data_IF_106785098633
#
_entry.id   IF_106785098633
#
_cell.length_a   1.000
_cell.length_b   1.000
_cell.length_c   1.000
_cell.angle_alpha   90.00
_cell.angle_beta   90.00
_cell.angle_gamma   90.00
#
_symmetry.space_group_name_H-M   'P 1'
#
loop_
_entity.id
_entity.type
_entity.pdbx_description
1 polymer ?
#
# COMPACT_ATOMS: atom_id res chain seq x y z
N UNK A 1 -4.63 -9.81 -31.01
CA UNK A 1 -4.74 -11.49 -30.34
C UNK A 1 -4.08 -10.94 -29.25
N UNK A 2 -4.10 -9.50 -28.49
CA UNK A 2 -3.31 -9.10 -27.56
C UNK A 2 -3.84 -9.40 -26.29
N UNK A 3 -5.41 -9.20 -26.12
CA UNK A 3 -6.09 -9.17 -25.28
C UNK A 3 -6.31 -10.46 -24.37
N UNK A 4 -5.79 -11.62 -24.84
CA UNK A 4 -6.62 -12.68 -24.08
C UNK A 4 -5.50 -13.61 -23.40
N UNK A 5 -3.87 -12.89 -23.46
CA UNK A 5 -2.89 -13.16 -22.43
C UNK A 5 -3.06 -12.72 -21.28
N UNK A 6 -3.48 -11.66 -21.32
CA UNK A 6 -3.93 -10.58 -20.19
C UNK A 6 -4.67 -11.17 -19.15
N UNK A 7 -5.75 -11.92 -19.67
CA UNK A 7 -6.57 -12.04 -18.20
C UNK A 7 -6.58 -12.92 -17.15
N UNK A 8 -5.17 -13.63 -17.33
CA UNK A 8 -4.68 -14.26 -16.14
C UNK A 8 -4.44 -13.36 -14.78
N UNK A 9 -3.57 -12.60 -15.34
CA UNK A 9 -2.71 -11.73 -15.08
C UNK A 9 -3.30 -10.45 -14.08
N UNK A 10 -4.73 -10.50 -14.97
CA UNK A 10 -6.05 -9.06 -14.04
C UNK A 10 -6.78 -9.94 -13.22
N UNK A 11 -6.76 -11.31 -13.37
CA UNK A 11 -7.74 -11.66 -12.12
C UNK A 11 -6.39 -11.70 -11.02
N UNK A 12 -5.19 -12.09 -11.31
CA UNK A 12 -4.18 -11.94 -10.12
C UNK A 12 -4.17 -10.54 -10.05
N UNK A 13 -4.26 -9.45 -10.28
CA UNK A 13 -4.15 -8.15 -9.65
C UNK A 13 -5.72 -8.18 -8.73
N UNK A 14 -7.05 -8.43 -9.55
CA UNK A 14 -8.09 -8.27 -8.71
C UNK A 14 -8.03 -9.14 -7.47
N UNK A 15 -7.37 -10.18 -7.07
CA UNK A 15 -7.32 -10.75 -5.68
C UNK A 15 -6.30 -9.84 -5.03
N UNK A 16 -5.14 -9.76 -5.46
CA UNK A 16 -3.97 -9.10 -4.35
C UNK A 16 -4.42 -7.29 -4.21
N UNK A 17 -5.13 -6.65 -5.06
CA UNK A 17 -6.11 -5.21 -4.41
C UNK A 17 -7.44 -5.37 -4.17
N UNK A 18 -7.85 -6.95 -3.79
CA UNK A 18 -9.17 -7.20 -2.96
C UNK A 18 -8.21 -7.46 -2.32
N UNK A 19 -7.41 -8.33 -1.36
CA UNK A 19 -6.45 -8.26 -0.16
C UNK A 19 -6.99 -9.64 0.03
N UNK A 20 -7.86 -10.84 -0.97
CA UNK A 20 -8.29 -11.58 -0.89
C UNK A 20 -7.63 -12.96 -0.29
N UNK A 21 -5.52 -12.93 -0.63
CA UNK A 21 -4.62 -13.32 -0.02
C UNK A 21 -4.04 -12.79 1.32
N UNK A 22 -4.50 -11.29 2.01
CA UNK A 22 -4.37 -11.08 2.96
C UNK A 22 -4.70 -12.24 4.32
N UNK A 23 -3.59 -11.94 5.08
CA UNK A 23 -4.09 -13.04 6.65
C UNK A 23 -5.06 -12.23 7.38
N UNK A 24 -5.76 -10.82 7.09
CA UNK A 24 -7.05 -9.96 7.65
C UNK A 24 -6.98 -9.24 6.58
N UNK A 25 -8.44 -8.98 6.23
CA UNK A 25 -8.65 -7.89 5.52
C UNK A 25 -8.83 -6.47 6.28
N UNK A 26 -8.50 -5.83 5.03
CA UNK A 26 -8.26 -4.23 5.24
C UNK A 26 -9.84 -4.05 6.28
N UNK A 27 -10.75 -4.14 5.54
CA UNK A 27 -12.28 -3.44 6.72
C UNK A 27 -12.50 -4.47 7.75
N UNK A 28 -11.90 -5.19 8.02
CA UNK A 28 -12.00 -5.86 9.35
C UNK A 28 -10.44 -5.74 10.30
N UNK A 29 -9.61 -4.81 9.43
CA UNK A 29 -8.36 -4.49 10.11
C UNK A 29 -9.00 -3.29 10.83
N UNK A 30 -9.56 -2.05 10.26
CA UNK A 30 -9.72 -0.95 10.58
C UNK A 30 -10.96 -0.72 11.47
N UNK A 31 -11.78 -1.92 11.30
CA UNK A 31 -13.35 -1.49 11.69
C UNK A 31 -12.99 -2.18 13.45
N UNK A 32 -12.01 -2.35 13.61
CA UNK A 32 -11.54 -2.64 14.66
C UNK A 32 -10.80 -1.87 16.08
N UNK A 33 -10.95 -0.62 15.34
CA UNK A 33 -9.79 0.46 16.04
C UNK A 33 -10.09 1.76 16.33
N UNK A 34 -11.33 1.72 17.64
CA UNK A 34 -11.58 2.66 18.16
C UNK A 34 -10.83 3.97 18.53
N UNK A 35 -11.92 4.64 17.97
CA UNK A 35 -10.74 6.55 18.17
C UNK A 35 -9.66 6.41 19.46
N UNK A 36 -9.57 6.28 20.62
CA UNK A 36 -8.75 5.55 21.47
C UNK A 36 -7.71 5.16 21.48
N UNK A 37 -7.45 4.27 20.25
CA UNK A 37 -6.39 3.42 20.15
C UNK A 37 -5.77 4.06 18.73
N UNK A 38 -6.60 5.01 17.90
CA UNK A 38 -6.38 5.68 16.39
C UNK A 38 -4.93 5.75 16.02
N UNK A 39 -4.78 6.40 17.31
CA UNK A 39 -3.69 7.19 17.65
C UNK A 39 -2.31 6.88 18.35
N UNK A 40 -2.51 5.56 19.13
CA UNK A 40 -1.35 5.04 20.29
C UNK A 40 -0.68 4.26 19.72
N UNK A 41 0.56 4.05 19.19
CA UNK A 41 1.30 3.87 19.61
C UNK A 41 1.86 2.59 20.41
N UNK A 42 1.56 1.32 20.32
CA UNK A 42 1.90 0.16 21.15
C UNK A 42 3.41 -0.28 21.22
N UNK A 43 4.16 -0.29 22.31
CA UNK A 43 5.59 -1.01 22.53
C UNK A 43 5.90 -1.72 21.18
N UNK A 44 6.49 -1.37 20.97
CA UNK A 44 7.69 -2.19 20.21
C UNK A 44 7.30 -2.14 18.79
N UNK A 45 6.19 -1.59 18.17
CA UNK A 45 6.27 -0.78 16.95
C UNK A 45 6.75 0.44 16.41
N UNK A 46 6.49 1.11 15.78
CA UNK A 46 6.98 2.22 15.12
C UNK A 46 6.12 3.56 14.78
N UNK A 47 4.68 2.84 14.68
CA UNK A 47 3.49 3.72 14.03
C UNK A 47 2.99 3.43 14.53
N UNK A 48 1.91 4.47 14.82
CA UNK A 48 0.34 3.86 15.39
C UNK A 48 -0.63 3.98 14.16
N UNK A 49 -1.97 3.14 14.40
CA UNK A 49 -2.63 2.79 13.61
C UNK A 49 -2.90 3.80 12.23
N UNK A 50 -3.35 5.26 12.87
CA UNK A 50 -3.45 6.13 12.14
C UNK A 50 -2.37 6.68 10.97
N UNK A 51 -0.92 6.26 11.29
CA UNK A 51 0.43 6.26 10.30
C UNK A 51 -0.01 5.20 9.48
N UNK A 52 -0.16 4.12 9.54
CA UNK A 52 0.19 3.03 9.22
C UNK A 52 -1.56 3.11 7.62
N UNK A 53 -2.55 4.06 8.43
CA UNK A 53 -3.88 3.70 7.81
C UNK A 53 -3.33 4.86 6.12
N UNK A 54 -3.14 5.82 7.04
CA UNK A 54 -2.45 6.97 6.15
C UNK A 54 -1.64 6.85 4.95
N UNK A 55 -0.74 5.87 5.31
CA UNK A 55 0.28 5.38 4.53
C UNK A 55 0.23 4.54 3.29
N UNK A 56 -0.83 3.19 3.95
CA UNK A 56 -1.45 2.91 2.62
C UNK A 56 -2.55 3.45 1.93
N UNK A 57 -3.31 4.34 2.16
CA UNK A 57 -3.95 5.70 1.67
C UNK A 57 -2.71 6.43 0.93
N UNK A 58 -1.87 6.74 1.09
CA UNK A 58 -1.11 7.67 0.19
C UNK A 58 -0.48 6.75 -0.61
N UNK A 59 -0.08 5.38 -0.52
CA UNK A 59 0.71 4.84 -1.53
C UNK A 59 -0.28 4.32 -2.43
N UNK A 60 -1.10 3.75 -2.28
CA UNK A 60 -2.48 3.46 -3.14
C UNK A 60 -2.80 4.60 -3.93
N UNK A 61 -3.49 5.85 -3.67
CA UNK A 61 -3.39 7.00 -3.97
C UNK A 61 -2.32 7.62 -5.56
N UNK A 62 -1.22 7.25 -4.80
CA UNK A 62 -0.17 7.50 -5.73
C UNK A 62 0.18 6.87 -6.70
N UNK A 63 -0.02 5.17 -6.26
CA UNK A 63 -0.17 4.29 -7.73
C UNK A 63 -1.49 4.98 -8.86
N UNK A 64 -2.07 4.99 -8.04
CA UNK A 64 -3.59 5.49 -8.91
C UNK A 64 -3.08 7.10 -9.91
N UNK A 65 -2.63 7.59 -9.07
CA UNK A 65 -2.30 9.08 -9.55
C UNK A 65 -1.47 8.84 -10.87
N UNK A 66 -0.51 7.45 -10.82
CA UNK A 66 0.75 7.29 -11.56
C UNK A 66 0.01 6.66 -13.00
N UNK A 67 -0.78 6.30 -12.85
CA UNK A 67 -1.63 5.12 -14.01
C UNK A 67 -2.92 6.09 -14.54
N UNK A 68 -3.59 7.05 -14.15
CA UNK A 68 -4.49 8.30 -14.84
C UNK A 68 -3.60 9.20 -15.30
N UNK A 69 -2.74 9.91 -14.64
CA UNK A 69 -2.34 11.00 -14.72
C UNK A 69 -0.82 10.83 -15.78
N UNK A 70 -1.10 11.61 -16.75
CA UNK A 70 -0.19 11.74 -18.06
C UNK A 70 1.39 12.87 -17.53
N UNK A 71 0.69 13.71 -16.77
CA UNK A 71 1.53 14.65 -15.76
C UNK A 71 2.31 14.22 -14.43
N UNK A 72 1.80 12.82 -13.63
CA UNK A 72 2.15 12.85 -12.73
C UNK A 72 3.83 12.75 -12.62
N UNK A 73 3.75 13.47 -11.04
CA UNK A 73 5.38 13.76 -10.90
C UNK A 73 5.34 12.38 -9.32
N UNK A 74 6.29 11.84 -9.14
CA UNK A 74 7.10 11.02 -7.99
C UNK A 74 7.24 12.19 -6.92
N UNK A 75 6.57 11.14 -5.78
CA UNK A 75 6.57 11.89 -4.08
C UNK A 75 8.16 12.02 -3.79
N UNK A 76 8.13 12.59 -2.79
CA UNK A 76 9.25 12.66 -2.13
C UNK A 76 9.15 11.44 -1.28
N UNK A 77 10.08 9.84 -1.54
CA UNK A 77 10.28 8.93 -0.53
C UNK A 77 11.44 9.34 0.29
N UNK A 78 11.02 8.32 1.45
CA UNK A 78 9.98 8.23 2.25
C UNK A 78 8.65 9.18 3.09
N UNK A 79 9.26 10.45 2.82
CA UNK A 79 8.80 11.68 4.10
C UNK A 79 7.40 11.73 3.63
N UNK A 80 6.79 11.65 2.30
CA UNK A 80 5.94 12.40 1.87
C UNK A 80 4.71 10.80 1.82
N UNK A 81 4.74 10.11 2.48
CA UNK A 81 4.05 8.64 2.83
C UNK A 81 3.95 8.13 4.23
N UNK A 82 3.95 9.23 4.92
CA UNK A 82 3.66 9.39 6.57
C UNK A 82 3.44 10.48 6.96
N UNK A 83 2.32 10.29 7.67
CA UNK A 83 1.86 11.77 8.20
C UNK A 83 2.75 11.64 9.28
N UNK A 84 2.93 13.05 9.77
CA UNK A 84 4.11 13.40 10.91
C UNK A 84 3.07 13.40 12.75
N UNK A 85 2.01 13.54 12.48
CA UNK A 85 0.91 13.20 13.67
C UNK A 85 0.57 11.86 13.82
N UNK A 86 0.86 11.40 14.97
CA UNK A 86 0.62 9.79 15.01
C UNK A 86 -0.51 9.90 15.42
N UNK A 87 -1.97 10.67 15.43
CA UNK A 87 -3.16 10.93 15.60
C UNK A 87 -3.56 11.21 14.64
N UNK A 88 -5.53 11.18 14.28
CA UNK A 88 -6.62 11.79 13.49
C UNK A 88 -6.37 13.09 13.65
N UNK A 89 -6.65 14.25 12.92
CA UNK A 89 -6.00 15.66 12.79
C UNK A 89 -7.99 16.23 13.88
N UNK A 90 -8.48 15.16 13.06
CA UNK A 90 -10.03 15.47 13.93
C UNK A 90 -11.30 14.21 13.99
N UNK A 91 -12.24 14.38 14.67
CA UNK A 91 -12.78 12.55 15.18
C UNK A 91 -13.44 12.05 13.72
N UNK A 92 -13.18 13.14 12.21
CA UNK A 92 -14.06 12.18 11.08
C UNK A 92 -12.77 11.90 10.38
N UNK A 93 -11.86 12.35 10.71
CA UNK A 93 -10.40 11.74 9.38
C UNK A 93 -10.04 10.43 9.20
N UNK A 94 -10.49 9.55 10.08
CA UNK A 94 -10.30 8.33 10.23
C UNK A 94 -11.29 7.90 9.00
N UNK A 95 -12.21 8.14 9.39
CA UNK A 95 -13.26 7.61 8.89
C UNK A 95 -13.37 7.94 7.35
N UNK A 96 -13.23 8.86 7.10
CA UNK A 96 -12.41 10.13 6.04
C UNK A 96 -11.19 9.09 4.95
N UNK A 97 -10.63 8.92 6.02
CA UNK A 97 -9.06 8.30 5.13
C UNK A 97 -9.58 7.10 4.53
N UNK A 98 -10.38 6.02 5.71
CA UNK A 98 -11.24 4.99 5.14
C UNK A 98 -11.46 4.78 3.98
N UNK A 99 -12.72 5.67 3.69
CA UNK A 99 -12.70 5.97 3.09
C UNK A 99 -12.73 6.22 1.26
N UNK A 100 -11.73 7.23 1.49
CA UNK A 100 -10.70 7.45 0.08
C UNK A 100 -9.61 6.28 -0.25
N UNK A 101 -9.59 5.38 0.75
CA UNK A 101 -8.85 4.13 0.11
C UNK A 101 -9.70 3.32 -0.05
N UNK A 102 -10.41 3.02 0.27
CA UNK A 102 -11.97 2.14 -0.69
C UNK A 102 -12.05 2.94 -2.07
N UNK A 103 -12.46 3.73 -2.25
CA UNK A 103 -12.34 4.84 -3.85
C UNK A 103 -11.56 4.61 -4.74
N UNK A 104 -10.67 4.61 -3.75
CA UNK A 104 -9.04 4.42 -4.87
C UNK A 104 -8.83 3.16 -4.77
N UNK A 105 -9.02 2.15 -4.06
CA UNK A 105 -9.27 0.63 -4.61
C UNK A 105 -9.94 0.49 -5.82
N UNK A 106 -11.42 0.85 -5.34
CA UNK A 106 -12.36 0.79 -6.38
C UNK A 106 -11.83 1.50 -7.99
N UNK A 107 -11.25 2.36 -8.09
CA UNK A 107 -10.48 3.23 -9.02
C UNK A 107 -9.84 2.26 -9.59
N UNK A 108 -8.47 1.56 -8.86
CA UNK A 108 -7.61 0.49 -9.12
C UNK A 108 -7.99 -0.65 -9.96
N UNK A 109 -9.09 -1.05 -8.91
CA UNK A 109 -9.93 -2.36 -9.78
C UNK A 109 -10.41 -2.28 -11.04
N UNK A 110 -10.96 -0.82 -11.37
CA UNK A 110 -11.80 -0.96 -12.79
C UNK A 110 -10.81 -0.17 -13.54
N UNK A 111 -9.53 0.02 -13.37
CA UNK A 111 -8.83 0.43 -14.32
C UNK A 111 -7.65 -0.81 -14.78
N UNK A 112 -7.72 -1.66 -13.66
CA UNK A 112 -6.96 -3.02 -14.10
C UNK A 112 -8.25 -4.24 -14.37
N UNK A 113 -9.42 -3.57 -14.89
CA UNK A 113 -10.72 -4.41 -15.47
C UNK A 113 -10.64 -4.19 -17.27
N UNK A 114 -10.39 -2.97 -17.12
CA UNK A 114 -10.10 -2.36 -18.66
C UNK A 114 -9.36 -2.81 -19.63
N UNK A 115 -9.47 -3.51 -20.72
CA UNK A 115 -8.22 -3.80 -21.69
C UNK A 115 -8.25 -2.75 -22.65
N UNK A 116 -8.30 -1.58 -22.44
CA UNK A 116 -7.92 -0.73 -23.65
C UNK A 116 -7.02 0.37 -22.59
N UNK A 117 -6.70 -0.04 -20.98
CA UNK A 117 -6.12 0.84 -20.13
C UNK A 117 -4.44 0.18 -20.42
N UNK A 118 -4.28 -1.09 -21.12
CA UNK A 118 -3.09 -2.04 -21.95
C UNK A 118 -2.27 -0.70 -22.39
N UNK A 119 -2.86 0.02 -23.56
CA UNK A 119 -2.08 1.19 -23.89
C UNK A 119 -1.03 2.19 -23.58
N UNK A 120 -1.08 1.97 -22.33
CA UNK A 120 -0.46 2.64 -21.46
C UNK A 120 0.91 2.32 -21.13
N UNK A 121 1.17 0.60 -21.15
CA UNK A 121 2.00 -0.03 -21.04
C UNK A 121 3.46 0.18 -20.80
N UNK A 122 3.88 1.09 -21.66
CA UNK A 122 5.12 1.69 -22.12
C UNK A 122 6.17 1.97 -20.58
N UNK A 123 5.37 2.67 -19.39
CA UNK A 123 5.43 2.95 -18.71
C UNK A 123 5.75 1.97 -16.91
N UNK A 124 5.51 0.63 -17.56
CA UNK A 124 4.97 -0.57 -16.36
C UNK A 124 6.93 -0.87 -16.36
N UNK A 125 7.28 -0.66 -17.65
CA UNK A 125 8.78 -1.80 -17.40
C UNK A 125 10.03 -0.99 -16.91
N UNK A 126 10.33 -0.52 -15.36
CA UNK A 126 11.42 0.20 -15.16
C UNK A 126 11.32 0.64 -13.83
N UNK A 127 10.70 1.25 -13.40
CA UNK A 127 10.52 2.20 -12.02
C UNK A 127 9.95 1.41 -10.97
N UNK A 128 9.44 1.17 -10.54
CA UNK A 128 8.92 0.34 -9.55
C UNK A 128 9.28 -0.74 -8.73
N UNK A 129 10.39 -0.49 -8.61
CA UNK A 129 11.34 -1.61 -7.10
C UNK A 129 11.08 -1.08 -5.82
N UNK A 130 10.87 0.10 -5.58
CA UNK A 130 11.00 0.91 -4.16
C UNK A 130 9.86 0.34 -3.44
N UNK A 131 8.19 0.20 -4.00
CA UNK A 131 6.88 0.02 -3.19
C UNK A 131 6.73 -1.38 -2.91
N UNK A 132 7.07 -2.61 -3.60
CA UNK A 132 7.15 -4.05 -2.61
C UNK A 132 8.20 -4.08 -1.23
N UNK A 133 9.18 -3.64 -1.12
CA UNK A 133 10.25 -3.32 -0.38
C UNK A 133 9.72 -3.11 0.82
N UNK A 134 8.65 -2.18 0.87
CA UNK A 134 8.30 -1.39 2.53
C UNK A 134 7.73 -2.56 3.07
N UNK A 135 6.24 -2.67 2.10
CA UNK A 135 5.33 -4.12 2.27
C UNK A 135 6.02 -5.19 3.17
N UNK A 136 7.35 -5.82 2.62
CA UNK A 136 8.26 -6.44 3.00
C UNK A 136 9.13 -6.24 4.46
N UNK A 137 9.26 -5.09 5.08
CA UNK A 137 9.85 -4.61 5.57
C UNK A 137 9.13 -4.42 6.84
N UNK A 138 8.15 -3.61 6.79
CA UNK A 138 6.82 -3.89 7.86
C UNK A 138 6.16 -4.71 8.01
N UNK A 139 6.20 -5.79 7.56
CA UNK A 139 5.70 -7.22 7.83
C UNK A 139 7.08 -8.16 8.83
N UNK A 140 8.30 -7.64 8.23
CA UNK A 140 9.61 -8.40 8.73
C UNK A 140 10.39 -8.24 9.76
N UNK A 141 10.35 -6.55 10.20
CA UNK A 141 11.03 -6.02 11.06
C UNK A 141 12.72 -6.36 11.51
N UNK A 142 13.00 -5.90 10.44
CA UNK A 142 14.38 -6.27 10.09
C UNK A 142 15.38 -5.03 9.73
N UNK A 143 16.40 -4.66 11.18
CA UNK A 143 16.45 -3.34 11.20
C UNK A 143 18.12 -3.77 10.20
N UNK A 144 17.81 -2.06 8.81
CA UNK A 144 18.77 -1.99 8.38
C UNK A 144 20.23 -1.88 8.53
N UNK A 145 21.02 -1.99 9.81
CA UNK A 145 21.98 -1.77 10.65
C UNK A 145 22.45 -3.11 11.75
N UNK A 146 21.86 -4.20 11.43
CA UNK A 146 22.25 -5.42 12.09
C UNK A 146 22.95 -5.87 10.25
N UNK A 147 24.26 -6.04 11.25
CA UNK A 147 25.21 -6.59 10.27
C UNK A 147 24.49 -8.20 10.35
N UNK A 148 24.76 -8.89 9.35
CA UNK A 148 24.61 -10.79 8.92
C UNK A 148 25.35 -11.08 10.12
N UNK A 149 24.37 -11.79 10.87
CA UNK A 149 25.32 -12.91 11.79
C UNK A 149 25.68 -13.78 11.09
N UNK A 150 27.16 -14.11 10.74
CA UNK A 150 28.07 -15.49 10.25
C UNK A 150 27.48 -16.10 10.58
N UNK A 151 26.76 -17.16 9.64
CA UNK A 151 26.01 -18.75 10.01
C UNK A 151 27.21 -19.27 10.59
N UNK A 152 27.03 -19.83 12.13
CA UNK A 152 28.32 -20.44 12.19
C UNK A 152 27.73 -21.89 11.77
N UNK A 153 28.04 -22.56 10.91
CA UNK A 153 28.76 -23.44 10.57
C UNK A 153 28.84 -24.43 11.65
N UNK A 154 28.02 -25.16 12.15
CA UNK A 154 28.25 -26.36 12.77
C UNK A 154 28.49 -27.44 12.45
N UNK A 155 29.76 -27.72 12.81
CA UNK A 155 30.91 -29.00 12.50
C UNK A 155 29.83 -30.40 12.11
#
# INVERSE_FOLDING_TARGET
>A
MKETQDAPLRAQLKKLLGWEDAHVGFEAAVEGVGPAHQGKTPPGLPFSPWQLLEHLRITQFDILDFCRNSAYKERAWPKDYWPPAPGPPSPSAWKESVAAFQRDRAALQKLAEDPSASGRSGRIAGTFVPLAYLNLWILWGRDPHRPPTPSSEVS
#
